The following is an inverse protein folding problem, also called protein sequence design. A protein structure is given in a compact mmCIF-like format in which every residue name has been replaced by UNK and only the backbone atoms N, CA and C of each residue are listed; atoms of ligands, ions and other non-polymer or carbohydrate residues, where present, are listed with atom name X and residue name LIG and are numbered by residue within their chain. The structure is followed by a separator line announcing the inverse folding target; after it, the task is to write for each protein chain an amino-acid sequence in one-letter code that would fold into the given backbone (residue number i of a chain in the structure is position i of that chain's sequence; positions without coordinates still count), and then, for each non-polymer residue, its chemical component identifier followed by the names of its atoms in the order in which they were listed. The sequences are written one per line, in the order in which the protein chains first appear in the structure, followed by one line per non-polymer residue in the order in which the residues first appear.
data_IF_904652052941
#
_entry.id   IF_904652052941
#
_cell.length_a   1.000
_cell.length_b   1.000
_cell.length_c   1.000
_cell.angle_alpha   90.00
_cell.angle_beta   90.00
_cell.angle_gamma   90.00
#
_symmetry.space_group_name_H-M   'P 1'
#
loop_
_entity.id
_entity.type
_entity.pdbx_description
1 polymer ?
#
# COMPACT_ATOMS: atom_id res chain seq x y z
N UNK A 1 -4.81 -47.23 -25.39
CA UNK A 1 -4.50 -46.55 -24.00
C UNK A 1 -3.88 -44.84 -24.37
N UNK A 2 -4.81 -43.81 -24.30
CA UNK A 2 -4.97 -42.59 -24.49
C UNK A 2 -3.97 -41.89 -23.32
N UNK A 3 -2.79 -41.01 -24.13
CA UNK A 3 -2.31 -40.68 -22.81
C UNK A 3 -2.62 -39.03 -22.75
N UNK A 4 -3.14 -38.47 -21.77
CA UNK A 4 -3.59 -37.18 -21.19
C UNK A 4 -2.48 -36.33 -21.75
N UNK A 5 -2.94 -34.96 -22.10
CA UNK A 5 -1.58 -34.02 -22.53
C UNK A 5 -1.22 -33.42 -21.01
N UNK A 6 -0.62 -33.28 -20.37
CA UNK A 6 0.19 -33.11 -19.41
C UNK A 6 -0.12 -31.33 -19.84
N UNK A 7 0.24 -30.70 -20.87
CA UNK A 7 -0.04 -29.26 -21.33
C UNK A 7 -1.30 -28.44 -20.92
N UNK A 8 -2.56 -28.83 -20.63
CA UNK A 8 -3.27 -28.30 -20.03
C UNK A 8 -3.88 -27.89 -18.59
N UNK A 9 -3.11 -29.21 -17.64
CA UNK A 9 -2.91 -28.86 -16.73
C UNK A 9 -2.25 -27.81 -16.00
N UNK A 10 -1.31 -27.75 -16.70
CA UNK A 10 0.15 -26.74 -16.01
C UNK A 10 -0.81 -25.39 -16.56
N UNK A 11 -1.32 -25.53 -17.64
CA UNK A 11 -1.93 -24.35 -17.38
C UNK A 11 -2.89 -23.78 -16.59
N UNK A 12 -3.79 -24.56 -16.44
CA UNK A 12 -4.85 -24.41 -15.35
C UNK A 12 -4.20 -24.32 -13.67
N UNK A 13 -3.15 -24.97 -13.65
CA UNK A 13 -2.42 -24.48 -11.89
C UNK A 13 -1.85 -23.31 -12.54
N UNK A 14 -0.93 -22.67 -13.63
CA UNK A 14 -0.50 -21.33 -13.71
C UNK A 14 -1.64 -20.57 -13.03
N UNK A 15 -2.49 -20.47 -13.80
CA UNK A 15 -3.69 -19.92 -13.78
C UNK A 15 -4.46 -19.17 -12.81
N UNK A 16 -4.19 -20.46 -11.68
CA UNK A 16 -5.16 -20.03 -10.60
C UNK A 16 -3.91 -19.69 -9.28
N UNK A 17 -2.78 -19.86 -9.64
CA UNK A 17 -1.80 -19.74 -8.29
C UNK A 17 -1.64 -17.81 -9.18
N UNK A 18 -1.28 -17.44 -9.97
CA UNK A 18 -0.66 -16.47 -10.52
C UNK A 18 -2.10 -15.21 -10.39
N UNK A 19 -3.80 -15.49 -10.07
CA UNK A 19 -4.84 -15.10 -9.85
C UNK A 19 -5.03 -14.50 -8.96
N UNK A 20 -4.53 -15.15 -7.44
CA UNK A 20 -4.35 -14.94 -6.30
C UNK A 20 -3.14 -14.13 -6.06
N UNK A 21 -1.81 -14.39 -6.28
CA UNK A 21 -0.83 -13.70 -5.86
C UNK A 21 -0.64 -12.26 -6.38
N UNK A 22 -1.48 -12.62 -7.82
CA UNK A 22 -1.42 -10.96 -8.65
C UNK A 22 -2.12 -9.48 -8.33
N UNK A 23 -3.56 -10.32 -6.99
CA UNK A 23 -4.28 -9.47 -6.32
C UNK A 23 -3.83 -9.07 -4.60
N UNK A 24 -2.65 -9.77 -4.58
CA UNK A 24 -2.16 -9.42 -3.51
C UNK A 24 -0.68 -8.54 -4.17
N UNK A 25 -0.20 -8.80 -4.82
CA UNK A 25 0.96 -8.11 -5.34
C UNK A 25 0.46 -6.84 -5.64
N UNK A 26 -0.69 -6.50 -6.13
CA UNK A 26 -1.30 -5.48 -6.54
C UNK A 26 -1.56 -4.59 -5.27
N UNK A 27 -2.23 -4.79 -4.33
CA UNK A 27 -2.75 -4.24 -2.92
C UNK A 27 -1.42 -3.99 -2.64
N UNK A 28 -0.45 -4.67 -2.69
CA UNK A 28 1.18 -4.25 -2.27
C UNK A 28 1.86 -3.24 -3.08
N UNK A 29 1.85 -3.15 -4.18
CA UNK A 29 2.63 -2.09 -4.94
C UNK A 29 1.53 -1.28 -5.48
N UNK A 30 0.11 -1.26 -4.83
CA UNK A 30 -0.49 0.28 -4.59
C UNK A 30 -0.33 0.47 -3.29
N UNK A 31 0.13 -0.01 -2.70
CA UNK A 31 0.05 0.65 -1.38
C UNK A 31 1.26 1.74 -0.86
N UNK A 32 2.35 1.11 -1.75
CA UNK A 32 3.62 1.45 -1.57
C UNK A 32 3.52 2.40 -2.11
N UNK A 33 3.30 2.56 -3.70
CA UNK A 33 3.09 3.86 -4.28
C UNK A 33 1.92 5.07 -3.84
N UNK A 34 1.22 4.60 -2.62
CA UNK A 34 0.58 5.71 -2.02
C UNK A 34 0.93 6.40 -1.17
N UNK A 35 2.06 5.44 -0.66
CA UNK A 35 2.69 5.44 0.94
C UNK A 35 3.72 6.57 0.46
N UNK A 36 4.53 6.72 -0.87
CA UNK A 36 5.55 7.44 -1.85
C UNK A 36 4.52 9.02 -1.67
N UNK A 37 3.76 8.77 -2.52
CA UNK A 37 3.10 9.93 -2.86
C UNK A 37 2.79 10.75 -1.52
N UNK A 38 2.41 10.22 -0.26
CA UNK A 38 2.01 10.59 1.33
C UNK A 38 4.05 11.58 1.25
N UNK A 39 4.74 10.61 1.39
CA UNK A 39 6.11 10.90 2.14
C UNK A 39 6.24 12.44 0.91
N UNK A 40 6.30 12.10 -0.77
CA UNK A 40 6.18 13.48 -0.91
C UNK A 40 5.88 14.70 -0.75
N UNK A 41 4.00 14.60 -0.75
CA UNK A 41 3.03 15.78 -0.68
C UNK A 41 3.53 16.29 0.96
N UNK A 42 4.00 15.81 2.33
CA UNK A 42 4.51 15.72 3.28
C UNK A 42 5.98 16.66 3.14
N UNK A 43 6.81 16.48 2.02
CA UNK A 43 8.20 16.92 2.19
C UNK A 43 7.79 18.30 1.86
N UNK A 44 6.94 18.44 0.43
CA UNK A 44 6.22 19.70 -0.03
C UNK A 44 5.52 20.23 0.77
N UNK A 45 4.99 19.99 1.61
CA UNK A 45 4.48 20.75 2.80
C UNK A 45 5.41 21.61 3.70
N UNK A 46 6.50 21.18 3.89
CA UNK A 46 7.75 21.67 4.41
C UNK A 46 7.29 21.75 6.07
N UNK A 47 6.30 20.04 6.63
CA UNK A 47 6.11 20.43 8.10
C UNK A 47 6.98 19.80 8.97
N UNK A 48 7.53 21.21 9.46
CA UNK A 48 8.95 21.05 9.85
C UNK A 48 9.01 21.02 11.39
N UNK A 49 7.73 20.66 11.86
CA UNK A 49 7.43 19.81 13.41
C UNK A 49 7.32 18.02 13.58
N UNK A 50 8.57 17.76 14.43
CA UNK A 50 8.59 16.36 14.98
C UNK A 50 7.41 15.32 14.89
N UNK A 51 7.12 14.87 14.20
CA UNK A 51 5.77 13.94 13.57
C UNK A 51 5.67 12.91 14.57
N UNK A 52 4.62 12.65 15.88
CA UNK A 52 5.03 11.56 17.02
C UNK A 52 5.42 10.34 16.83
N UNK A 53 6.29 10.05 17.01
CA UNK A 53 7.41 8.88 16.77
C UNK A 53 6.51 7.37 17.51
N UNK A 54 5.94 7.93 18.50
CA UNK A 54 5.65 7.19 19.70
C UNK A 54 4.21 6.60 19.32
N UNK A 55 3.72 6.38 18.07
CA UNK A 55 2.11 5.81 17.66
C UNK A 55 2.13 4.28 17.60
N UNK A 56 1.21 4.24 17.91
CA UNK A 56 1.50 2.60 17.79
C UNK A 56 1.16 1.75 16.10
N UNK A 57 2.04 1.17 15.70
CA UNK A 57 2.16 0.57 14.64
C UNK A 57 0.90 0.54 13.59
N UNK A 58 0.12 0.73 12.53
CA UNK A 58 -0.90 0.28 12.09
C UNK A 58 -0.93 -1.05 12.14
N UNK A 59 -1.97 -1.59 11.67
CA UNK A 59 -2.25 -3.16 10.80
C UNK A 59 -2.53 -2.94 9.66
N UNK A 60 -1.96 -3.79 8.58
CA UNK A 60 -1.65 -3.51 7.14
C UNK A 60 -3.43 -3.18 6.34
N UNK A 61 -4.64 -3.72 6.78
CA UNK A 61 -5.84 -3.31 6.27
C UNK A 61 -6.20 -1.95 7.00
N UNK A 62 -5.84 -1.49 8.16
CA UNK A 62 -6.14 -0.09 8.58
C UNK A 62 -5.07 1.02 8.00
N UNK A 63 -3.93 0.87 7.98
CA UNK A 63 -3.23 1.40 6.93
C UNK A 63 -3.35 1.52 5.10
N UNK A 64 -3.89 0.62 4.67
CA UNK A 64 -4.59 0.77 3.43
C UNK A 64 -5.62 1.80 3.41
N UNK A 65 -6.47 1.59 4.68
CA UNK A 65 -7.97 2.66 4.37
C UNK A 65 -7.76 3.55 4.42
N UNK A 66 -6.86 4.16 5.42
CA UNK A 66 -6.57 5.56 5.87
C UNK A 66 -5.50 6.24 4.61
N UNK A 67 -4.76 5.60 3.97
CA UNK A 67 -4.08 6.06 2.70
C UNK A 67 -5.50 6.31 1.50
N UNK A 68 -6.19 5.41 1.43
CA UNK A 68 -7.48 5.97 1.17
C UNK A 68 -8.04 6.65 1.22
N UNK A 69 -8.51 6.98 2.27
CA UNK A 69 -9.27 8.15 2.74
C UNK A 69 -8.28 9.33 2.10
N UNK A 70 -7.18 9.77 3.06
CA UNK A 70 -6.37 10.63 2.76
C UNK A 70 -5.80 10.89 1.56
N UNK A 71 -5.99 10.11 0.05
CA UNK A 71 -5.75 10.07 -1.16
C UNK A 71 -7.20 10.95 -1.81
N UNK A 72 -8.42 10.00 -0.94
CA UNK A 72 -9.87 10.85 -1.82
C UNK A 72 -10.30 12.36 -1.08
N UNK A 73 -9.36 12.65 -0.01
CA UNK A 73 -9.37 13.90 0.74
C UNK A 73 -8.73 14.85 -0.01
N UNK A 74 -7.45 14.47 -0.74
CA UNK A 74 -6.65 15.27 -1.46
C UNK A 74 -7.21 15.04 -3.03
N UNK A 75 -8.39 14.51 -3.91
CA UNK A 75 -9.21 14.70 -4.44
C UNK A 75 -10.21 15.24 -4.37
N UNK A 76 -10.81 15.14 -3.20
CA UNK A 76 -11.85 16.43 -3.40
C UNK A 76 -11.76 17.92 -2.73
N UNK A 77 -9.99 18.07 -2.94
CA UNK A 77 -9.71 19.41 -2.73
C UNK A 77 -9.34 19.62 -0.99
N UNK A 78 -9.25 18.56 -0.43
CA UNK A 78 -8.50 18.89 1.23
C UNK A 78 -7.24 18.89 0.96
N UNK A 79 -6.68 19.22 0.00
CA UNK A 79 -4.57 19.14 -0.02
C UNK A 79 -3.86 19.80 0.87
N UNK A 80 -4.24 20.25 2.31
CA UNK A 80 -3.88 20.11 3.33
C UNK A 80 -4.00 19.56 4.63
N UNK A 81 -4.76 18.35 4.22
CA UNK A 81 -5.41 17.06 5.13
C UNK A 81 -4.15 16.19 5.12
N UNK A 82 -3.75 16.12 6.57
CA UNK A 82 -2.68 15.39 7.27
C UNK A 82 -3.18 14.17 8.30
N UNK A 83 -2.75 12.81 8.03
CA UNK A 83 -3.14 12.09 8.82
C UNK A 83 -1.37 11.59 9.78
N UNK A 84 -1.22 12.12 10.80
CA UNK A 84 -0.61 11.94 11.70
C UNK A 84 0.06 10.74 12.29
N UNK A 85 -0.92 9.79 12.20
CA UNK A 85 -0.60 8.45 12.66
C UNK A 85 -0.39 7.72 11.95
N UNK A 86 -0.71 7.86 10.56
CA UNK A 86 -0.58 7.41 9.33
C UNK A 86 0.87 7.65 8.60
N UNK A 87 1.32 9.01 8.84
CA UNK A 87 2.73 9.48 8.66
C UNK A 87 3.71 8.63 8.97
N UNK A 88 3.54 8.54 10.55
CA UNK A 88 4.21 7.97 11.99
C UNK A 88 4.89 6.92 11.42
N UNK A 89 3.47 6.05 11.21
CA UNK A 89 3.77 4.83 10.68
C UNK A 89 4.61 4.30 9.70
N UNK A 90 4.59 5.26 8.23
CA UNK A 90 5.07 5.52 7.39
C UNK A 90 6.81 5.32 7.61
N UNK A 91 6.77 6.41 8.17
CA UNK A 91 8.22 6.98 8.35
C UNK A 91 9.18 5.83 9.14
N UNK A 92 8.07 5.16 10.19
CA UNK A 92 8.96 4.55 11.31
C UNK A 92 9.16 2.80 10.23
N UNK A 93 8.50 2.74 9.42
CA UNK A 93 8.51 1.12 8.36
C UNK A 93 9.42 1.75 7.60
N UNK A 94 9.97 2.99 6.84
CA UNK A 94 10.78 3.25 5.96
C UNK A 94 12.29 3.47 6.45
N UNK A 95 12.32 3.75 8.01
CA UNK A 95 13.39 3.45 8.41
C UNK A 95 14.08 2.21 8.80
N UNK A 96 12.97 1.51 9.01
CA UNK A 96 13.69 -0.24 9.34
C UNK A 96 13.77 -1.46 8.22
N UNK A 97 13.65 -0.40 7.03
CA UNK A 97 13.68 -1.17 5.50
C UNK A 97 15.29 -0.80 5.23
#
# INVERSE_FOLDING_TARGET
MSQQPFAGRAADLIEKHTAGSAELASADVWAEAAEDCVLARIKSLRLIGGLPRHKTPLSSDERIQRLKTLLNLWASGCSCAVDEDLFADIVNRHRQA
#
